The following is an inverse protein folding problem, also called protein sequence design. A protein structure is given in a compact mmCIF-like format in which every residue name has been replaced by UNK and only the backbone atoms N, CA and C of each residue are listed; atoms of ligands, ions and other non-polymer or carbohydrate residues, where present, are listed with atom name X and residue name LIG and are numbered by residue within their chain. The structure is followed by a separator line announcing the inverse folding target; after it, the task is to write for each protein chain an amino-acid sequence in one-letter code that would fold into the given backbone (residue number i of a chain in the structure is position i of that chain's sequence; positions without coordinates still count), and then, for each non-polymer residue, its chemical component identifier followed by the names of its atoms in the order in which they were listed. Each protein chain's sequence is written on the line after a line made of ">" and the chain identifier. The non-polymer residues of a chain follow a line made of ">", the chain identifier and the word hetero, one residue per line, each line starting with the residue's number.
data_IF_071846587496
#
_entry.id   IF_071846587496
#
_cell.length_a   1.000
_cell.length_b   1.000
_cell.length_c   1.000
_cell.angle_alpha   90.00
_cell.angle_beta   90.00
_cell.angle_gamma   90.00
#
_symmetry.space_group_name_H-M   'P 1'
#
loop_
_entity.id
_entity.type
_entity.pdbx_description
1 polymer ?
#
# COMPACT_ATOMS: atom_id res chain seq x y z
N UNK A 1 3.62 -31.93 7.28
CA UNK A 1 5.10 -32.20 7.28
C UNK A 1 5.66 -31.58 5.82
N UNK A 2 5.06 -31.41 4.79
CA UNK A 2 6.07 -30.95 3.63
C UNK A 2 5.95 -29.84 3.20
N UNK A 3 5.70 -28.89 3.79
CA UNK A 3 6.46 -27.26 4.62
C UNK A 3 7.19 -27.08 5.32
N UNK A 4 7.33 -27.98 6.12
CA UNK A 4 8.88 -27.87 7.13
C UNK A 4 9.85 -28.18 5.83
N UNK A 5 9.65 -29.00 5.23
CA UNK A 5 10.99 -29.77 4.44
C UNK A 5 11.16 -28.66 2.80
N UNK A 6 10.02 -28.02 2.46
CA UNK A 6 10.26 -26.95 1.60
C UNK A 6 10.72 -25.48 2.33
N UNK A 7 10.60 -25.24 3.37
CA UNK A 7 11.55 -25.05 4.64
C UNK A 7 12.73 -24.69 4.60
N UNK A 8 13.12 -26.28 5.07
CA UNK A 8 14.08 -26.98 5.15
C UNK A 8 15.42 -26.17 3.77
N UNK A 9 14.36 -26.61 2.64
CA UNK A 9 15.38 -26.73 1.33
C UNK A 9 15.63 -25.17 1.16
N UNK A 10 14.91 -24.22 1.77
CA UNK A 10 15.09 -22.33 1.44
C UNK A 10 15.73 -22.02 2.30
N UNK A 11 15.72 -22.62 3.70
CA UNK A 11 17.09 -22.18 4.58
C UNK A 11 18.45 -23.01 4.17
N UNK A 12 18.14 -24.17 3.45
CA UNK A 12 19.91 -24.18 3.04
C UNK A 12 19.96 -23.67 2.08
N UNK A 13 19.18 -23.60 0.66
CA UNK A 13 19.20 -22.69 -0.39
C UNK A 13 20.05 -21.20 -0.64
N UNK A 14 18.66 -20.59 1.09
CA UNK A 14 19.61 -19.39 1.33
C UNK A 14 21.26 -19.25 1.63
N UNK A 15 21.75 -20.27 2.02
CA UNK A 15 23.29 -20.84 2.91
C UNK A 15 24.46 -21.06 1.53
N UNK A 16 23.36 -21.45 0.38
CA UNK A 16 24.66 -21.87 -0.26
C UNK A 16 24.32 -20.66 -1.95
N UNK A 17 23.76 -19.60 -1.36
CA UNK A 17 23.38 -18.31 -2.55
C UNK A 17 22.55 -19.11 -3.89
N UNK A 18 21.81 -20.23 -3.87
CA UNK A 18 21.08 -21.09 -5.04
C UNK A 18 19.81 -20.55 -5.29
N UNK A 19 20.17 -19.07 -6.34
CA UNK A 19 18.70 -18.86 -6.45
C UNK A 19 17.75 -19.25 -7.43
N UNK A 20 18.21 -20.35 -8.32
CA UNK A 20 17.00 -21.17 -8.51
C UNK A 20 16.31 -22.00 -7.33
N UNK A 21 17.05 -22.72 -6.59
CA UNK A 21 16.14 -23.56 -5.56
C UNK A 21 15.31 -22.39 -4.79
N UNK A 22 15.92 -21.32 -4.36
CA UNK A 22 15.42 -19.56 -3.52
C UNK A 22 14.13 -19.58 -4.78
N UNK A 23 14.01 -19.68 -5.66
CA UNK A 23 13.07 -19.24 -6.81
C UNK A 23 12.17 -20.05 -6.63
N UNK A 24 12.41 -21.56 -6.97
CA UNK A 24 11.45 -22.71 -6.78
C UNK A 24 10.60 -23.18 -5.23
N UNK A 25 11.85 -22.95 -4.55
CA UNK A 25 11.01 -23.04 -2.82
C UNK A 25 9.83 -21.79 -2.54
N UNK A 26 10.33 -20.24 -2.99
CA UNK A 26 9.08 -19.37 -3.34
C UNK A 26 7.83 -19.60 -4.05
N UNK A 27 8.16 -20.60 -4.90
CA UNK A 27 7.03 -20.50 -5.51
C UNK A 27 6.17 -22.08 -5.15
N UNK A 28 6.92 -22.57 -4.67
CA UNK A 28 5.69 -24.28 -3.95
C UNK A 28 5.08 -23.09 -2.95
N UNK A 29 5.58 -22.59 -2.08
CA UNK A 29 5.41 -21.69 -0.94
C UNK A 29 3.82 -21.15 -1.39
N UNK A 30 4.21 -20.46 -2.18
CA UNK A 30 2.89 -19.11 -2.97
C UNK A 30 1.81 -20.51 -3.24
N UNK A 31 2.31 -21.11 -4.51
CA UNK A 31 0.87 -22.50 -4.59
C UNK A 31 0.15 -22.76 -3.58
N UNK A 32 1.22 -23.64 -2.46
CA UNK A 32 0.40 -23.81 -1.55
C UNK A 32 -0.30 -22.80 -0.29
N UNK A 33 -0.03 -21.67 0.06
CA UNK A 33 -0.50 -20.74 0.35
C UNK A 33 -2.51 -20.56 -0.38
N UNK A 34 -1.71 -20.29 -1.95
CA UNK A 34 -3.07 -20.03 -1.88
C UNK A 34 -4.54 -21.34 -2.15
N UNK A 35 -3.81 -22.33 -2.50
CA UNK A 35 -4.90 -23.58 -2.28
C UNK A 35 -5.36 -23.86 -0.66
N UNK A 36 -4.42 -23.39 0.16
CA UNK A 36 -5.05 -22.99 1.36
C UNK A 36 -6.52 -22.33 2.22
N UNK A 37 -6.07 -20.80 1.23
CA UNK A 37 -6.66 -19.93 1.22
C UNK A 37 -8.66 -20.03 0.56
N UNK A 38 -8.18 -20.52 -0.62
CA UNK A 38 -9.30 -21.26 -1.33
C UNK A 38 -9.98 -22.80 -0.19
N UNK A 39 -9.22 -23.34 0.09
CA UNK A 39 -9.69 -24.16 1.31
C UNK A 39 -10.43 -23.60 2.37
N UNK A 40 -9.95 -22.67 2.76
CA UNK A 40 -10.63 -21.95 4.19
C UNK A 40 -12.18 -21.27 3.44
N UNK A 41 -12.14 -20.53 2.79
CA UNK A 41 -13.38 -20.56 1.89
C UNK A 41 -14.47 -21.11 2.03
N UNK A 42 -14.16 -22.14 1.32
CA UNK A 42 -15.10 -23.16 1.08
C UNK A 42 -15.29 -23.78 2.55
N UNK A 43 -14.95 -23.79 3.60
CA UNK A 43 -15.09 -24.24 4.43
C UNK A 43 -15.74 -23.24 5.75
N UNK A 44 -16.14 -22.31 5.48
CA UNK A 44 -17.21 -21.15 6.24
C UNK A 44 -18.21 -21.66 6.08
N UNK A 45 -19.35 -21.70 6.69
CA UNK A 45 -20.56 -22.02 6.71
C UNK A 45 -21.41 -21.05 6.54
N UNK A 46 -21.67 -21.10 4.81
CA UNK A 46 -22.71 -20.31 4.28
C UNK A 46 -23.81 -20.14 5.33
N UNK A 47 -24.21 -19.21 6.19
CA UNK A 47 -24.83 -18.54 6.53
C UNK A 47 -24.84 -17.19 5.99
N UNK A 48 -24.88 -16.94 4.70
CA UNK A 48 -24.76 -15.92 3.83
C UNK A 48 -26.78 -15.92 2.97
N UNK A 49 -27.21 -15.46 3.62
CA UNK A 49 -28.90 -15.36 2.98
C UNK A 49 -28.62 -14.60 1.91
N UNK A 50 -28.65 -15.27 1.04
CA UNK A 50 -28.89 -14.19 -0.57
C UNK A 50 -30.59 -13.82 -0.79
N UNK A 51 -30.26 -12.76 -0.13
CA UNK A 51 -31.41 -11.27 -0.27
C UNK A 51 -30.75 -10.53 -1.38
N UNK A 52 -30.90 -10.69 -2.70
CA UNK A 52 -30.78 -9.84 -3.29
C UNK A 52 -31.56 -8.58 -2.99
N UNK A 53 -31.43 -7.39 -2.74
CA UNK A 53 -32.40 -6.08 -2.60
C UNK A 53 -32.36 -5.96 -3.93
N UNK A 54 -33.59 -5.54 -4.65
CA UNK A 54 -33.81 -4.97 -5.72
C UNK A 54 -32.98 -3.48 -5.76
N UNK A 55 -32.34 -3.30 -5.63
CA UNK A 55 -31.74 -1.51 -5.70
C UNK A 55 -32.22 -0.66 -6.85
N UNK A 56 -33.58 0.27 -6.71
CA UNK A 56 -33.75 0.66 -7.55
C UNK A 56 -32.86 1.88 -7.49
N UNK A 57 -32.49 2.44 -9.10
CA UNK A 57 -31.76 3.66 -9.57
C UNK A 57 -32.62 4.73 -9.12
N UNK A 58 -32.79 5.63 -8.31
CA UNK A 58 -33.35 6.99 -8.19
C UNK A 58 -31.67 7.33 -8.54
N UNK A 59 -31.59 7.83 -9.47
CA UNK A 59 -30.40 8.71 -9.94
C UNK A 59 -30.65 10.06 -9.35
N UNK A 60 -29.50 10.74 -8.13
CA UNK A 60 -29.73 11.66 -7.84
C UNK A 60 -28.54 11.84 -7.84
N UNK A 61 -28.26 13.04 -8.82
CA UNK A 61 -27.19 13.94 -8.98
C UNK A 61 -26.82 14.66 -8.35
N UNK A 62 -25.40 14.26 -7.18
CA UNK A 62 -25.07 15.73 -6.38
C UNK A 62 -24.60 16.20 -7.14
N UNK A 63 -24.69 17.26 -7.56
CA UNK A 63 -23.97 18.66 -8.24
C UNK A 63 -23.08 18.80 -6.89
N UNK A 64 -21.88 18.90 -6.85
CA UNK A 64 -21.05 19.75 -5.99
C UNK A 64 -21.10 21.45 -6.80
N UNK A 65 -21.62 22.40 -5.95
CA UNK A 65 -21.71 23.86 -6.28
C UNK A 65 -20.89 24.29 -5.39
N UNK A 66 -19.97 24.81 -5.85
CA UNK A 66 -19.06 25.63 -5.37
C UNK A 66 -19.92 27.32 -4.91
N UNK A 67 -20.76 27.40 -3.79
CA UNK A 67 -20.97 28.57 -3.45
C UNK A 67 -20.22 29.29 -2.81
N UNK A 68 -19.33 30.27 -3.41
CA UNK A 68 -18.89 31.24 -2.50
C UNK A 68 -19.45 32.63 -1.65
N UNK A 69 -19.16 32.29 -0.63
CA UNK A 69 -20.11 32.73 0.64
C UNK A 69 -19.16 34.35 0.65
N UNK A 70 -19.88 35.50 0.48
CA UNK A 70 -19.02 36.85 0.30
C UNK A 70 -19.62 37.55 1.84
N UNK A 71 -18.35 37.75 2.94
CA UNK A 71 -18.66 38.02 4.08
C UNK A 71 -19.79 39.29 4.30
N UNK A 72 -20.34 39.93 5.10
CA UNK A 72 -20.85 40.77 5.87
C UNK A 72 -21.07 39.75 7.39
N UNK A 73 -20.24 40.85 8.41
CA UNK A 73 -20.05 40.87 9.85
C UNK A 73 -20.99 40.83 10.72
N UNK A 74 -21.50 40.52 12.19
CA UNK A 74 -20.95 41.25 13.21
C UNK A 74 -20.22 40.23 14.04
N UNK A 75 -19.67 40.68 14.74
CA UNK A 75 -18.72 39.99 16.05
C UNK A 75 -19.30 39.50 16.95
N UNK A 76 -19.33 38.08 17.35
CA UNK A 76 -19.95 37.84 18.17
C UNK A 76 -18.07 37.12 19.52
N UNK A 77 -18.06 37.54 20.51
CA UNK A 77 -16.69 36.96 21.09
C UNK A 77 -17.58 35.78 22.03
N UNK A 78 -16.72 34.61 21.15
CA UNK A 78 -16.55 33.40 22.92
C UNK A 78 -15.32 32.82 22.69
N UNK A 79 -14.66 33.50 23.95
CA UNK A 79 -13.36 32.67 23.75
C UNK A 79 -12.97 31.84 24.22
N UNK A 80 -12.79 30.19 23.54
CA UNK A 80 -12.53 28.88 23.96
C UNK A 80 -11.11 28.50 22.70
N UNK A 81 -10.03 28.50 23.49
CA UNK A 81 -8.70 27.35 22.94
C UNK A 81 -8.63 27.95 21.20
N UNK A 82 -7.67 28.18 21.03
CA UNK A 82 -7.17 27.73 20.43
C UNK A 82 -6.57 26.50 19.39
N UNK A 83 -7.37 25.78 19.36
CA UNK A 83 -7.23 24.85 18.67
C UNK A 83 -6.29 24.45 17.19
N UNK A 84 -4.90 24.74 17.60
CA UNK A 84 -3.85 24.57 16.33
C UNK A 84 -4.60 23.42 15.57
N UNK A 85 -4.78 23.35 14.23
CA UNK A 85 -4.45 22.74 13.56
C UNK A 85 -3.35 21.89 12.79
N UNK A 86 -2.69 21.50 13.64
CA UNK A 86 -1.65 21.03 14.02
C UNK A 86 -1.70 19.49 13.35
N UNK A 87 -1.43 19.38 11.69
CA UNK A 87 -1.17 18.37 10.92
C UNK A 87 -2.64 17.70 10.53
N UNK A 88 -2.68 17.85 8.73
CA UNK A 88 -4.07 17.23 8.87
C UNK A 88 -3.50 15.20 8.99
N UNK A 89 -3.84 14.33 9.60
CA UNK A 89 -3.65 13.23 10.47
C UNK A 89 -3.96 12.29 9.18
N UNK A 90 -3.81 11.93 8.05
CA UNK A 90 -4.43 10.63 7.29
C UNK A 90 -4.67 9.35 8.03
N UNK A 91 -6.07 9.40 7.75
CA UNK A 91 -6.66 7.69 8.55
C UNK A 91 -5.92 6.93 8.02
N UNK A 92 -5.49 5.59 8.84
CA UNK A 92 -4.73 4.54 8.34
C UNK A 92 -5.50 3.90 7.23
N UNK A 93 -6.76 3.37 7.49
CA UNK A 93 -7.56 2.71 6.46
C UNK A 93 -7.67 3.84 5.18
N UNK A 94 -7.27 4.76 4.74
CA UNK A 94 -7.50 5.77 3.62
C UNK A 94 -6.01 5.59 3.02
N UNK A 95 -5.19 5.23 3.86
CA UNK A 95 -3.72 5.00 3.23
C UNK A 95 -3.77 4.00 2.80
N UNK A 96 -4.46 2.68 3.39
CA UNK A 96 -4.68 1.52 2.42
C UNK A 96 -5.26 1.22 1.86
N UNK A 97 -6.45 1.61 1.75
CA UNK A 97 -7.29 2.13 0.39
C UNK A 97 -6.66 2.34 -0.76
N UNK A 98 -5.91 3.41 -0.46
CA UNK A 98 -5.12 4.27 -1.55
C UNK A 98 -4.00 3.14 -2.41
N UNK A 99 -3.41 2.73 -1.60
CA UNK A 99 -2.14 1.54 -1.88
C UNK A 99 -2.92 0.29 -2.29
N UNK A 100 -4.04 -0.21 -2.21
CA UNK A 100 -4.91 -1.23 -2.67
C UNK A 100 -5.09 -0.66 -4.21
N UNK A 101 -5.69 0.73 -4.51
CA UNK A 101 -5.96 0.94 -5.63
C UNK A 101 -5.08 1.73 -6.54
N UNK A 102 -4.10 2.25 -5.86
CA UNK A 102 -2.69 3.02 -6.71
C UNK A 102 -1.38 2.12 -6.44
N UNK A 103 -1.16 1.62 -6.00
CA UNK A 103 0.11 1.60 -5.34
C UNK A 103 0.82 0.46 -6.38
N UNK A 104 2.25 0.17 -5.92
CA UNK A 104 2.85 -1.02 -6.94
C UNK A 104 3.50 -2.26 -6.47
N UNK A 105 4.01 -3.21 -5.79
CA UNK A 105 5.18 -3.65 -5.36
C UNK A 105 5.98 -4.20 -5.96
N UNK A 106 6.90 -3.81 -6.11
CA UNK A 106 8.11 -4.37 -7.77
C UNK A 106 9.11 -4.38 -6.95
N UNK A 107 9.24 -6.21 -7.47
CA UNK A 107 10.75 -6.47 -7.71
C UNK A 107 11.47 -6.49 -8.82
N UNK A 108 12.33 -5.95 -8.48
CA UNK A 108 13.55 -5.63 -9.80
C UNK A 108 14.63 -6.45 -9.83
N UNK A 109 15.38 -7.01 -10.84
CA UNK A 109 16.41 -8.40 -10.45
C UNK A 109 17.12 -7.73 -11.65
N UNK A 110 18.47 -6.87 -11.48
CA UNK A 110 19.02 -6.19 -12.19
C UNK A 110 20.55 -7.19 -12.21
N UNK A 111 21.41 -7.19 -14.09
CA UNK A 111 22.49 -7.96 -14.17
C UNK A 111 23.32 -6.87 -12.84
N UNK A 112 24.52 -7.69 -12.82
CA UNK A 112 25.74 -6.46 -11.70
C UNK A 112 26.15 -7.23 -11.37
N UNK A 113 27.70 -7.25 -12.57
CA UNK A 113 28.84 -7.93 -12.23
C UNK A 113 29.82 -7.93 -10.57
N UNK A 114 28.79 -6.41 -9.78
CA UNK A 114 29.55 -6.18 -8.70
C UNK A 114 29.23 -7.40 -7.46
N UNK A 115 28.50 -7.94 -7.99
CA UNK A 115 27.82 -8.47 -6.63
C UNK A 115 27.83 -10.52 -6.95
N UNK A 116 28.52 -11.42 -6.26
CA UNK A 116 29.23 -12.66 -6.16
C UNK A 116 28.19 -13.28 -7.14
N UNK A 117 26.72 -13.14 -6.84
CA UNK A 117 25.61 -14.07 -7.89
C UNK A 117 25.47 -13.23 -9.43
N UNK A 118 26.16 -11.74 -9.42
CA UNK A 118 25.88 -11.28 -10.66
C UNK A 118 25.17 -10.81 -11.05
N UNK A 119 24.05 -10.33 -10.15
CA UNK A 119 22.95 -9.72 -9.74
C UNK A 119 22.56 -8.80 -8.83
N UNK A 120 21.61 -8.02 -9.44
CA UNK A 120 21.31 -6.95 -8.11
C UNK A 120 20.15 -7.08 -7.79
N UNK A 121 19.08 -7.40 -6.57
CA UNK A 121 17.80 -7.76 -6.48
C UNK A 121 16.87 -6.57 -5.47
N UNK A 122 16.60 -5.92 -6.07
CA UNK A 122 15.73 -4.46 -5.30
C UNK A 122 14.43 -5.00 -5.01
N UNK A 123 13.47 -4.10 -4.24
CA UNK A 123 12.29 -4.61 -3.42
C UNK A 123 11.88 -3.03 -3.41
N UNK A 124 10.97 -2.97 -4.12
CA UNK A 124 10.26 -1.19 -4.37
C UNK A 124 8.61 -1.32 -3.92
N UNK A 125 8.58 -0.42 -3.10
CA UNK A 125 6.62 0.31 -3.40
C UNK A 125 6.80 1.04 -3.89
N UNK A 126 5.83 1.38 -4.70
CA UNK A 126 5.72 3.02 -5.30
C UNK A 126 4.29 3.19 -6.04
N UNK A 127 4.06 4.41 -5.25
CA UNK A 127 2.66 5.14 -5.68
C UNK A 127 2.44 6.25 -6.91
N UNK A 128 2.08 6.08 -8.37
CA UNK A 128 2.38 6.96 -9.39
C UNK A 128 1.36 7.64 -9.75
N UNK A 129 0.80 9.01 -9.41
CA UNK A 129 -0.13 9.51 -9.47
C UNK A 129 0.30 11.07 -10.37
N UNK A 130 -0.80 11.39 -10.68
CA UNK A 130 -0.87 12.79 -11.27
C UNK A 130 -0.18 14.03 -10.42
N UNK A 131 0.47 14.74 -10.64
CA UNK A 131 1.09 16.16 -10.23
C UNK A 131 0.23 16.92 -9.84
N UNK A 132 -1.04 16.91 -9.82
CA UNK A 132 -2.20 17.68 -8.96
C UNK A 132 -2.66 17.18 -7.83
N UNK A 133 -2.08 16.16 -7.75
CA UNK A 133 -2.25 15.44 -5.94
C UNK A 133 -0.85 15.21 -5.45
N UNK A 134 0.22 16.07 -5.63
CA UNK A 134 1.57 16.10 -5.01
C UNK A 134 1.15 16.40 -3.58
N UNK A 135 0.20 17.06 -3.77
CA UNK A 135 -0.48 18.07 -1.94
C UNK A 135 -0.16 16.11 -1.18
N UNK A 136 -1.00 14.78 -1.72
CA UNK A 136 -1.82 14.23 -1.06
C UNK A 136 -0.50 13.19 -0.79
N UNK A 137 0.40 13.01 -1.77
CA UNK A 137 2.03 12.35 -2.03
C UNK A 137 2.53 12.62 -1.22
N UNK A 138 2.74 14.49 -0.69
CA UNK A 138 3.28 14.80 0.46
C UNK A 138 3.02 14.54 2.01
N UNK A 139 1.31 14.29 1.79
CA UNK A 139 0.94 14.54 3.10
C UNK A 139 1.26 12.30 3.96
N UNK A 140 1.03 11.51 2.66
CA UNK A 140 1.50 10.76 2.40
C UNK A 140 2.75 10.41 3.26
N UNK A 141 3.91 10.91 2.83
CA UNK A 141 5.27 10.94 2.96
C UNK A 141 5.70 11.45 4.45
N UNK A 142 4.58 12.23 4.94
CA UNK A 142 4.49 13.06 6.35
C UNK A 142 4.12 11.67 7.70
N UNK A 143 3.36 10.96 7.04
CA UNK A 143 2.65 9.99 7.74
C UNK A 143 3.69 9.02 8.26
N UNK A 144 4.19 8.81 6.88
CA UNK A 144 5.35 7.54 6.81
C UNK A 144 6.57 8.02 7.30
N UNK A 145 6.50 9.32 7.86
CA UNK A 145 7.45 10.09 8.87
C UNK A 145 8.90 10.36 7.65
N UNK A 146 8.71 10.75 6.79
CA UNK A 146 9.37 11.20 5.68
C UNK A 146 10.29 10.56 5.17
N UNK A 147 10.21 9.01 5.24
CA UNK A 147 11.56 8.36 4.70
C UNK A 147 11.60 7.83 3.17
N UNK A 148 10.19 7.73 2.58
CA UNK A 148 9.91 7.91 1.04
C UNK A 148 10.93 8.86 0.37
N UNK A 149 10.75 8.46 -0.86
CA UNK A 149 11.38 9.43 -2.16
C UNK A 149 10.28 10.26 -2.64
N UNK A 150 10.06 11.12 -2.90
CA UNK A 150 9.04 11.67 -3.69
C UNK A 150 9.77 12.37 -4.95
N UNK A 151 9.17 12.41 -5.96
CA UNK A 151 9.87 12.73 -7.51
C UNK A 151 9.79 14.02 -7.38
N UNK A 152 11.07 14.92 -8.07
CA UNK A 152 10.63 16.49 -8.07
C UNK A 152 9.52 16.52 -9.07
N UNK A 153 8.29 17.77 -9.45
CA UNK A 153 7.86 17.87 -10.66
C UNK A 153 8.74 17.95 -12.23
N UNK A 154 8.41 17.42 -13.01
CA UNK A 154 8.77 16.77 -13.94
C UNK A 154 7.98 16.84 -15.48
N UNK A 155 8.28 16.84 -16.48
CA UNK A 155 7.52 17.22 -17.95
C UNK A 155 5.94 15.72 -17.61
N UNK A 156 6.40 14.79 -17.24
CA UNK A 156 5.65 13.86 -17.40
C UNK A 156 4.18 13.93 -16.62
N UNK A 157 4.13 15.06 -16.03
CA UNK A 157 2.78 15.83 -15.08
C UNK A 157 2.56 14.73 -14.31
N UNK A 158 3.35 13.75 -13.28
CA UNK A 158 3.07 12.78 -12.60
C UNK A 158 4.62 12.68 -11.53
N UNK A 159 3.77 12.41 -10.48
CA UNK A 159 4.35 12.14 -8.89
C UNK A 159 4.62 10.93 -8.60
N UNK A 160 5.80 10.52 -7.83
CA UNK A 160 6.01 9.52 -7.51
C UNK A 160 6.41 9.22 -6.73
N UNK A 161 5.97 8.35 -5.29
CA UNK A 161 6.21 7.91 -3.98
C UNK A 161 7.16 6.77 -4.24
N UNK A 162 8.39 6.51 -3.75
CA UNK A 162 9.26 5.32 -3.86
C UNK A 162 9.74 5.05 -2.22
N UNK A 163 9.39 3.62 -1.87
CA UNK A 163 10.56 3.49 -1.16
C UNK A 163 11.21 2.11 -1.55
N UNK A 164 12.65 2.27 -1.67
CA UNK A 164 13.34 1.42 -2.07
C UNK A 164 14.19 0.59 -1.00
N UNK A 165 14.40 1.46 0.49
CA UNK A 165 15.49 0.92 1.47
C UNK A 165 14.59 -0.52 2.19
N UNK A 166 15.00 -1.61 1.70
CA UNK A 166 15.18 -2.54 2.49
C UNK A 166 14.67 -2.54 4.26
N UNK A 167 15.16 -1.64 4.70
CA UNK A 167 15.02 -1.55 6.46
C UNK A 167 13.94 -0.65 6.45
N UNK A 168 13.56 0.60 5.88
CA UNK A 168 12.28 1.14 5.56
C UNK A 168 10.84 0.22 5.20
N UNK A 169 11.13 -0.47 4.02
CA UNK A 169 10.18 -1.82 3.15
C UNK A 169 9.87 -2.19 4.65
N UNK A 170 10.48 -3.44 5.74
CA UNK A 170 10.25 -3.68 6.61
C UNK A 170 9.68 -3.46 7.46
N UNK A 171 10.24 -2.47 8.15
CA UNK A 171 9.82 -1.71 9.10
C UNK A 171 8.79 -0.53 9.21
N UNK A 172 8.40 -0.04 8.52
CA UNK A 172 7.75 1.23 8.03
C UNK A 172 6.17 0.37 7.68
N UNK A 173 6.62 0.04 6.32
CA UNK A 173 5.81 -0.33 5.01
C UNK A 173 4.76 -1.61 5.90
N UNK A 174 5.71 -2.93 5.71
CA UNK A 174 5.15 -4.15 6.49
C UNK A 174 4.52 -4.08 7.55
N UNK A 175 5.12 -3.18 8.79
CA UNK A 175 4.58 -3.07 9.39
C UNK A 175 3.05 -2.33 9.52
N UNK A 176 2.64 -1.70 8.96
CA UNK A 176 1.36 -0.33 8.53
C UNK A 176 0.73 -1.75 8.07
N UNK A 177 0.50 -2.36 7.43
CA UNK A 177 0.01 -2.98 6.40
C UNK A 177 -0.82 -4.28 7.25
N UNK A 178 0.61 -5.37 8.25
CA UNK A 178 0.65 -5.88 9.49
C UNK A 178 -0.69 -5.13 10.40
N UNK A 179 -0.85 -4.04 10.85
CA UNK A 179 -2.13 -3.67 11.10
C UNK A 179 -3.61 -3.13 10.61
N UNK A 180 -3.20 -2.99 9.11
CA UNK A 180 -4.27 -2.27 8.54
C UNK A 180 -4.06 -3.50 7.27
N UNK A 181 -4.46 -4.90 7.00
CA UNK A 181 -4.03 -5.57 6.11
C UNK A 181 -4.84 -4.85 4.34
N UNK A 182 -4.23 -5.19 3.70
CA UNK A 182 -4.43 -4.77 1.91
C UNK A 182 -5.81 -5.98 1.82
N UNK A 183 -6.04 -5.73 0.86
CA UNK A 183 -7.91 -6.44 0.89
C UNK A 183 -7.78 -7.21 -1.08
#
# INVERSE_FOLDING_TARGET
>A
MLLAITFLILISSLSFDDILGQTYAIYIIAIAGAESAIGLVRSTPSHYSSSIPSFNIRRRARSYSTEAFNNRTPALSSSTSVLGLKGSTLAPWFITGLFDTESSFVIIILKNFKYKTGWDVQARVQINIHEKDRALIQAIQDYFGGISYVSKPNKALTVEFRVSTLKDLVHVIISHFDKYPLI
#
